data_IF_573322291520
#
_entry.id   IF_573322291520
#
_cell.length_a   1.000
_cell.length_b   1.000
_cell.length_c   1.000
_cell.angle_alpha   90.00
_cell.angle_beta   90.00
_cell.angle_gamma   90.00
#
_symmetry.space_group_name_H-M   'P 1'
#
loop_
_entity.id
_entity.type
_entity.pdbx_description
1 polymer ?
#
# COMPACT_ATOMS: atom_id res chain seq x y z
N UNK A 1 5.98 -15.88 -6.76
CA UNK A 1 5.96 -14.23 -6.84
C UNK A 1 4.36 -13.72 -6.82
N UNK A 2 4.26 -13.22 -5.92
CA UNK A 2 2.75 -12.50 -6.24
C UNK A 2 2.51 -11.09 -7.58
N UNK A 3 3.86 -9.94 -7.32
CA UNK A 3 3.79 -8.91 -8.17
C UNK A 3 5.24 -9.24 -8.78
N UNK A 4 5.41 -9.11 -10.20
CA UNK A 4 6.96 -8.84 -10.47
C UNK A 4 6.99 -7.91 -11.71
N UNK A 5 7.86 -6.64 -11.12
CA UNK A 5 8.34 -5.53 -12.55
C UNK A 5 9.61 -5.86 -12.88
N UNK A 6 9.47 -5.74 -14.03
CA UNK A 6 10.83 -6.08 -15.05
C UNK A 6 10.67 -5.05 -16.17
N UNK A 7 12.04 -4.05 -15.97
CA UNK A 7 12.81 -3.24 -16.16
C UNK A 7 11.54 -1.54 -16.93
N UNK A 8 10.64 -1.61 -15.66
CA UNK A 8 9.76 -0.62 -15.33
C UNK A 8 10.19 0.53 -15.66
N UNK A 9 9.71 1.68 -17.07
CA UNK A 9 9.71 3.07 -16.70
C UNK A 9 8.55 3.58 -17.09
N UNK A 10 8.38 4.89 -15.77
CA UNK A 10 7.47 5.79 -16.25
C UNK A 10 7.54 7.16 -16.15
N UNK A 11 6.88 8.34 -17.19
CA UNK A 11 6.87 8.95 -17.47
C UNK A 11 5.88 9.96 -17.21
N UNK A 12 5.98 11.27 -16.75
CA UNK A 12 5.03 12.12 -16.84
C UNK A 12 5.21 13.08 -17.69
N UNK A 13 4.63 13.33 -18.76
CA UNK A 13 4.96 13.71 -19.93
C UNK A 13 6.34 13.93 -20.54
N UNK A 14 7.36 14.08 -20.00
CA UNK A 14 8.96 14.77 -20.82
C UNK A 14 9.41 13.90 -19.42
N UNK A 15 9.45 14.33 -18.45
CA UNK A 15 9.17 14.00 -17.31
C UNK A 15 10.07 12.21 -16.69
N UNK A 16 10.66 11.45 -16.68
CA UNK A 16 10.87 9.89 -16.40
C UNK A 16 11.08 10.23 -14.98
N UNK A 17 10.06 9.65 -14.24
CA UNK A 17 10.12 9.39 -12.82
C UNK A 17 10.51 7.62 -12.41
N UNK A 18 10.61 6.79 -12.84
CA UNK A 18 10.91 5.87 -13.09
C UNK A 18 12.17 5.01 -14.26
N UNK A 19 12.85 4.73 -13.33
CA UNK A 19 13.89 4.58 -14.54
C UNK A 19 14.51 2.86 -14.68
N UNK A 20 13.91 2.11 -15.33
CA UNK A 20 14.53 0.62 -15.23
C UNK A 20 14.04 -0.15 -14.33
N UNK A 21 12.98 -0.34 -13.34
CA UNK A 21 12.94 -0.38 -12.36
C UNK A 21 12.64 -1.96 -11.84
N UNK A 22 12.92 -2.83 -11.63
CA UNK A 22 12.71 -4.15 -11.10
C UNK A 22 12.45 -4.21 -9.51
N UNK A 23 11.00 -4.90 -9.51
CA UNK A 23 10.80 -5.40 -8.00
C UNK A 23 10.60 -6.09 -7.91
N UNK A 24 10.44 -7.81 -6.96
CA UNK A 24 9.50 -8.65 -6.59
C UNK A 24 9.08 -8.54 -5.28
N UNK A 25 7.55 -9.08 -5.17
CA UNK A 25 7.02 -9.03 -4.22
C UNK A 25 6.31 -9.97 -4.11
N UNK A 26 6.61 -11.02 -2.99
CA UNK A 26 6.25 -11.67 -2.59
C UNK A 26 4.38 -12.32 -1.79
N UNK A 27 4.72 -13.58 -2.02
CA UNK A 27 2.82 -13.34 -1.16
C UNK A 27 3.39 -13.43 0.42
N UNK A 28 2.06 -13.02 1.25
CA UNK A 28 2.21 -13.15 2.62
C UNK A 28 3.83 -12.32 3.12
N UNK A 29 4.92 -11.55 2.46
CA UNK A 29 5.93 -10.87 2.95
C UNK A 29 5.26 -9.23 2.54
N UNK A 30 5.86 -8.93 3.44
CA UNK A 30 6.10 -6.69 3.63
C UNK A 30 6.96 -6.37 2.92
N UNK A 31 7.03 -5.81 1.83
CA UNK A 31 7.71 -4.97 1.01
C UNK A 31 7.63 -4.05 0.90
N UNK A 32 9.28 -3.08 2.00
CA UNK A 32 9.08 -1.95 2.24
C UNK A 32 10.05 -0.66 1.14
N UNK A 33 9.46 0.04 0.20
CA UNK A 33 10.06 1.48 -0.11
C UNK A 33 10.69 2.16 0.36
N UNK A 34 11.94 2.55 0.87
CA UNK A 34 12.61 3.63 1.59
C UNK A 34 13.51 4.26 0.53
N UNK A 35 13.51 5.38 0.80
CA UNK A 35 14.33 6.35 -0.05
C UNK A 35 13.99 7.84 0.04
N UNK A 36 14.41 9.23 -0.06
CA UNK A 36 14.38 10.08 0.17
C UNK A 36 13.05 10.71 -0.91
N UNK A 37 12.60 11.82 -0.32
CA UNK A 37 11.44 12.57 -0.63
C UNK A 37 11.69 12.67 -2.38
N UNK A 38 10.62 12.30 -3.16
CA UNK A 38 10.52 12.30 -4.56
C UNK A 38 11.16 11.60 -5.38
N UNK A 39 11.85 10.34 -4.51
CA UNK A 39 12.63 9.58 -5.52
C UNK A 39 12.01 8.49 -6.16
N UNK A 40 10.68 8.40 -6.15
CA UNK A 40 9.61 7.85 -7.33
C UNK A 40 9.18 6.76 -6.53
N UNK A 41 8.98 6.24 -5.00
CA UNK A 41 8.25 5.44 -4.60
C UNK A 41 7.06 5.32 -5.11
N UNK A 42 6.38 6.39 -4.57
CA UNK A 42 4.48 6.52 -4.55
C UNK A 42 4.04 6.40 -5.60
N UNK A 43 5.14 6.96 -6.67
CA UNK A 43 5.17 6.78 -8.25
C UNK A 43 4.89 5.08 -8.53
N UNK A 44 5.98 4.38 -8.16
CA UNK A 44 5.60 3.06 -8.24
C UNK A 44 5.17 2.23 -7.25
N UNK A 45 4.60 2.31 -6.24
CA UNK A 45 3.56 2.08 -5.25
C UNK A 45 2.32 2.07 -6.47
N UNK A 46 1.66 3.16 -6.86
CA UNK A 46 0.30 3.38 -8.02
C UNK A 46 1.19 2.99 -9.22
N UNK A 47 1.96 2.20 -9.68
CA UNK A 47 1.98 1.93 -10.85
C UNK A 47 1.82 0.19 -10.27
N UNK A 48 1.55 -0.47 -9.39
CA UNK A 48 1.14 -2.09 -9.19
C UNK A 48 -0.49 -1.88 -9.51
N UNK A 49 -1.18 -0.98 -9.27
CA UNK A 49 -2.64 -0.97 -9.42
C UNK A 49 -3.21 -0.04 -10.37
N UNK A 50 -2.29 0.65 -10.96
CA UNK A 50 -2.57 1.53 -12.40
C UNK A 50 -3.58 3.16 -11.40
N UNK A 51 -3.33 3.57 -10.59
CA UNK A 51 -3.53 4.62 -9.89
C UNK A 51 -3.02 5.62 -10.96
N UNK A 52 -1.64 5.66 -11.32
CA UNK A 52 -1.13 6.66 -12.49
C UNK A 52 -1.36 6.79 -13.47
N UNK A 53 -2.72 5.86 -13.88
CA UNK A 53 -3.31 6.85 -15.37
C UNK A 53 -4.49 7.40 -15.44
N UNK A 54 -4.84 7.99 -14.06
CA UNK A 54 -5.65 9.29 -13.97
C UNK A 54 -4.91 10.03 -14.16
N UNK A 55 -3.56 10.59 -14.17
CA UNK A 55 -2.75 11.78 -14.46
C UNK A 55 -2.66 11.87 -15.77
N UNK A 56 -2.94 13.00 -16.58
CA UNK A 56 -2.69 12.98 -17.89
C UNK A 56 -1.44 12.84 -18.79
N UNK A 57 -1.33 11.98 -19.48
CA UNK A 57 -0.10 12.12 -20.53
C UNK A 57 0.58 10.98 -19.63
N UNK A 58 0.27 10.16 -18.45
CA UNK A 58 1.48 9.34 -18.41
C UNK A 58 1.79 8.06 -19.26
N UNK A 59 2.72 7.76 -18.97
CA UNK A 59 3.28 6.38 -20.19
C UNK A 59 4.10 5.79 -19.35
N UNK A 60 3.73 4.53 -19.55
CA UNK A 60 4.75 3.15 -18.74
C UNK A 60 5.03 2.13 -19.55
N UNK A 61 6.50 1.73 -19.26
CA UNK A 61 7.16 0.98 -20.52
C UNK A 61 7.56 -0.33 -19.34
N UNK A 62 7.95 -1.17 -20.00
CA UNK A 62 8.43 -2.55 -19.27
C UNK A 62 7.23 -3.35 -18.97
N UNK A 63 7.20 -4.07 -18.09
CA UNK A 63 6.09 -4.97 -17.89
C UNK A 63 5.91 -5.27 -15.87
N UNK A 64 4.97 -5.24 -15.88
CA UNK A 64 3.97 -5.90 -14.52
C UNK A 64 3.53 -6.50 -14.41
N UNK A 65 3.43 -7.55 -13.74
CA UNK A 65 2.89 -8.69 -14.18
C UNK A 65 2.35 -8.51 -12.35
N UNK A 66 0.70 -9.27 -12.40
CA UNK A 66 0.04 -9.68 -11.19
C UNK A 66 -0.18 -11.33 -11.24
N UNK A 67 0.42 -12.17 -10.54
CA UNK A 67 0.47 -13.64 -10.62
C UNK A 67 0.34 -14.17 -12.13
N UNK A 68 1.26 -13.53 -13.10
CA UNK A 68 1.84 -13.89 -14.39
C UNK A 68 1.04 -12.92 -15.55
N UNK A 69 -0.51 -12.78 -14.74
CA UNK A 69 -0.76 -11.43 -16.00
C UNK A 69 -0.53 -10.27 -15.91
N UNK A 70 -0.33 -9.47 -17.26
CA UNK A 70 0.40 -8.01 -17.37
C UNK A 70 -0.46 -7.51 -16.95
N UNK A 71 -0.57 -6.65 -15.89
CA UNK A 71 -1.65 -5.61 -15.18
C UNK A 71 -2.12 -4.34 -16.70
N UNK A 72 -1.17 -3.97 -17.69
CA UNK A 72 -1.06 -3.10 -18.60
C UNK A 72 -1.22 -3.62 -19.93
N UNK A 73 -1.72 -5.26 -20.13
CA UNK A 73 -2.08 -5.32 -20.85
C UNK A 73 -3.73 -5.13 -21.69
N UNK A 74 -4.01 -4.79 -22.65
CA UNK A 74 -5.14 -3.84 -23.08
C UNK A 74 -6.67 -4.45 -22.62
N UNK A 75 -6.74 -6.15 -22.33
CA UNK A 75 -7.95 -6.57 -21.92
C UNK A 75 -7.87 -6.73 -20.33
N UNK A 76 -6.96 -6.04 -20.06
CA UNK A 76 -7.02 -5.70 -18.24
C UNK A 76 -8.25 -4.98 -17.72
N UNK A 77 -9.28 -5.78 -17.19
CA UNK A 77 -10.53 -4.55 -16.56
C UNK A 77 -9.25 -3.66 -15.27
N UNK A 78 -9.64 -2.61 -15.48
CA UNK A 78 -8.98 -1.73 -14.64
C UNK A 78 -9.33 -1.74 -12.91
N UNK A 79 -10.54 -1.74 -12.80
CA UNK A 79 -11.55 -2.15 -11.56
C UNK A 79 -11.40 -3.27 -10.94
N UNK A 80 -11.35 -4.51 -11.96
CA UNK A 80 -11.25 -5.62 -10.85
C UNK A 80 -9.31 -6.00 -10.75
N UNK A 81 -8.91 -5.24 -11.32
CA UNK A 81 -7.02 -5.00 -10.96
C UNK A 81 -7.13 -4.43 -9.40
N UNK A 82 -7.62 -3.32 -9.11
CA UNK A 82 -8.14 -2.27 -7.97
C UNK A 82 -8.77 -2.96 -7.05
N UNK A 83 -9.61 -3.76 -7.73
CA UNK A 83 -10.09 -4.61 -6.16
C UNK A 83 -9.11 -5.89 -5.74
N UNK A 84 -8.40 -6.44 -6.59
CA UNK A 84 -7.19 -7.55 -6.38
C UNK A 84 -6.19 -6.57 -5.65
N UNK A 85 -6.07 -5.49 -5.91
CA UNK A 85 -4.93 -4.12 -5.53
C UNK A 85 -4.93 -3.46 -4.91
N UNK A 86 -5.47 -3.64 -3.46
CA UNK A 86 -5.97 -2.39 -3.21
C UNK A 86 -4.91 -1.61 -2.42
N UNK A 87 -5.41 0.28 -2.16
CA UNK A 87 -4.21 1.05 -1.94
C UNK A 87 -5.36 1.53 -0.87
N UNK A 88 -3.99 1.97 0.69
CA UNK A 88 -4.10 2.77 1.72
C UNK A 88 -3.30 3.86 1.64
N UNK A 89 -3.50 5.09 1.19
CA UNK A 89 -3.34 6.71 1.38
C UNK A 89 -3.06 7.07 2.25
N UNK A 90 -1.83 8.01 2.18
CA UNK A 90 -1.24 8.54 3.17
C UNK A 90 -2.27 9.17 4.32
N UNK A 91 -2.79 10.12 4.05
CA UNK A 91 -3.84 11.03 4.26
C UNK A 91 -5.01 9.92 4.74
N UNK A 92 -5.42 9.76 5.93
CA UNK A 92 -6.63 8.83 5.83
C UNK A 92 -7.91 9.44 4.74
N UNK A 93 -8.96 8.94 4.01
CA UNK A 93 -9.82 9.31 3.08
C UNK A 93 -11.35 8.25 3.10
N UNK A 94 -11.68 8.64 4.43
CA UNK A 94 -12.65 7.76 4.44
C UNK A 94 -14.14 8.73 3.82
N UNK A 95 -15.21 8.19 3.02
CA UNK A 95 -15.99 8.80 2.50
C UNK A 95 -16.78 9.20 3.22
N UNK A 96 -17.31 10.86 3.39
CA UNK A 96 -18.66 11.20 4.25
C UNK A 96 -20.03 10.78 4.45
N UNK A 97 -19.94 9.47 4.69
CA UNK A 97 -21.00 8.33 5.07
C UNK A 97 -20.50 7.87 6.62
N UNK A 98 -21.03 6.85 7.28
CA UNK A 98 -21.26 6.41 8.14
C UNK A 98 -20.29 5.31 7.67
N UNK A 99 -19.91 4.68 9.00
CA UNK A 99 -18.63 3.58 9.60
C UNK A 99 -18.97 2.68 8.62
N UNK A 100 -20.17 2.00 8.35
CA UNK A 100 -21.00 0.31 7.88
C UNK A 100 -20.61 0.98 6.26
N UNK A 101 -20.93 2.22 6.03
CA UNK A 101 -21.51 2.72 4.41
C UNK A 101 -20.35 2.68 3.85
N UNK A 102 -18.98 3.68 4.82
CA UNK A 102 -17.80 3.17 4.56
C UNK A 102 -16.99 1.73 3.40
N UNK A 103 -17.41 0.78 5.00
CA UNK A 103 -16.78 -0.42 4.69
C UNK A 103 -17.58 -1.51 3.56
N UNK A 104 -19.09 -1.49 3.62
CA UNK A 104 -19.37 -1.82 2.50
C UNK A 104 -19.41 -1.20 1.19
N UNK A 105 -19.22 0.05 1.03
CA UNK A 105 -19.06 0.59 -0.05
C UNK A 105 -19.16 -0.02 -1.18
N UNK A 106 -17.60 -0.88 -1.40
CA UNK A 106 -17.53 -1.59 -2.41
C UNK A 106 -18.40 -2.90 -2.81
N UNK A 107 -18.83 -3.20 -2.46
CA UNK A 107 -19.78 -4.69 -2.06
C UNK A 107 -20.90 -4.31 -2.88
N UNK A 108 -21.49 -3.26 -1.95
CA UNK A 108 -22.35 -2.55 -2.56
C UNK A 108 -22.59 -2.27 -4.09
N UNK A 109 -21.39 -1.67 -4.41
CA UNK A 109 -21.32 -1.27 -5.70
C UNK A 109 -21.09 -2.22 -6.76
N UNK A 110 -20.85 -3.43 -6.27
CA UNK A 110 -20.71 -4.62 -6.62
C UNK A 110 -22.17 -5.78 -6.79
N UNK A 111 -23.45 -5.28 -6.13
CA UNK A 111 -24.26 -5.80 -5.79
C UNK A 111 -24.52 -6.34 -4.95
N UNK A 112 -23.83 -6.60 -4.29
CA UNK A 112 -24.48 -7.55 -3.38
C UNK A 112 -25.01 -6.95 -2.28
N UNK A 113 -26.36 -8.54 -1.83
CA UNK A 113 -27.58 -8.03 -1.04
C UNK A 113 -26.63 -7.28 0.55
N UNK A 114 -28.20 -6.71 1.04
CA UNK A 114 -27.74 -5.74 2.25
C UNK A 114 -27.65 -6.93 2.95
N UNK A 115 -27.99 -8.48 3.43
CA UNK A 115 -28.24 -9.43 4.56
C UNK A 115 -26.81 -9.81 4.36
N UNK A 116 -25.74 -9.54 3.42
CA UNK A 116 -24.70 -10.62 3.50
C UNK A 116 -23.64 -9.19 3.95
N UNK A 117 -23.78 -8.10 3.77
CA UNK A 117 -23.36 -7.29 4.26
C UNK A 117 -22.68 -7.01 5.79
N UNK A 118 -23.43 -7.15 6.46
CA UNK A 118 -23.32 -6.84 7.86
C UNK A 118 -22.10 -7.77 8.34
N UNK A 119 -22.55 -9.15 7.72
CA UNK A 119 -21.46 -10.25 8.10
C UNK A 119 -19.70 -9.70 7.91
N UNK A 120 -19.55 -8.91 6.69
CA UNK A 120 -18.52 -8.92 6.14
C UNK A 120 -18.09 -7.08 6.95
N UNK A 121 -19.03 -6.01 7.44
CA UNK A 121 -18.56 -5.44 7.62
C UNK A 121 -18.19 -5.57 9.57
N UNK A 122 -18.97 -6.74 10.11
CA UNK A 122 -18.42 -6.89 11.15
C UNK A 122 -16.85 -7.67 11.28
N UNK A 123 -16.64 -8.50 10.10
CA UNK A 123 -15.40 -9.69 9.64
C UNK A 123 -14.29 -8.23 9.31
N UNK A 124 -14.39 -7.32 8.62
CA UNK A 124 -13.61 -6.77 8.01
C UNK A 124 -13.11 -5.54 9.18
N UNK A 125 -14.39 -4.95 10.52
CA UNK A 125 -14.37 -4.35 10.99
C UNK A 125 -13.42 -4.78 12.41
N UNK A 126 -13.56 -6.19 12.61
CA UNK A 126 -12.14 -7.14 13.63
C UNK A 126 -11.21 -7.07 12.75
N UNK A 127 -10.69 -6.94 11.42
CA UNK A 127 -9.46 -7.47 11.11
C UNK A 127 -8.96 -6.29 11.10
N UNK A 128 -9.28 -4.92 11.19
CA UNK A 128 -8.79 -3.85 11.32
C UNK A 128 -8.71 -3.45 12.90
N UNK A 129 -8.99 -3.89 13.65
CA UNK A 129 -9.43 -4.05 15.32
C UNK A 129 -10.26 -2.78 15.48
N UNK A 130 -11.15 -2.33 14.84
CA UNK A 130 -12.06 -1.35 14.85
C UNK A 130 -13.70 -1.87 16.16
N UNK A 131 -13.59 -2.74 15.91
CA UNK A 131 -15.24 -3.55 16.31
C UNK A 131 -15.23 -3.16 17.47
N UNK A 132 -14.47 -3.36 18.68
CA UNK A 132 -15.03 -3.47 19.90
C UNK A 132 -15.48 -1.99 20.17
N UNK A 133 -14.55 -1.07 19.28
CA UNK A 133 -14.84 0.73 19.73
C UNK A 133 -16.19 0.76 18.85
N UNK A 134 -16.17 0.01 18.21
CA UNK A 134 -17.31 1.41 16.94
C UNK A 134 -18.96 -0.01 16.60
N UNK A 135 -18.75 -1.14 17.10
CA UNK A 135 -19.83 -2.08 16.93
C UNK A 135 -21.10 -1.38 16.98
N UNK A 136 -21.25 -0.57 18.42
CA UNK A 136 -22.60 -0.22 18.86
C UNK A 136 -22.88 1.53 18.61
N UNK A 137 -22.23 2.08 17.15
CA UNK A 137 -21.91 3.00 16.47
C UNK A 137 -21.62 3.26 15.20
N UNK A 138 -22.42 1.69 14.28
CA UNK A 138 -21.91 1.98 13.40
C UNK A 138 -22.38 2.39 11.94
N UNK A 139 -23.97 3.11 12.78
CA UNK A 139 -24.02 4.81 11.51
C UNK A 139 -23.42 6.03 12.18
N UNK A 140 -22.53 5.77 12.64
CA UNK A 140 -21.57 7.15 12.70
C UNK A 140 -20.73 7.82 12.18
N UNK A 141 -21.04 9.07 11.84
CA UNK A 141 -19.82 9.61 10.66
C UNK A 141 -18.72 9.17 10.86
N UNK A 142 -18.22 9.01 9.88
CA UNK A 142 -16.86 8.08 9.92
C UNK A 142 -15.55 9.35 10.11
N UNK A 143 -16.30 10.63 9.90
CA UNK A 143 -15.78 11.77 9.63
C UNK A 143 -15.51 12.31 10.86
N UNK A 144 -15.97 11.49 12.04
CA UNK A 144 -16.12 12.02 13.42
C UNK A 144 -15.34 11.39 14.34
N UNK A 145 -14.71 10.03 13.12
CA UNK A 145 -13.56 9.23 14.41
C UNK A 145 -12.29 9.76 14.16
N UNK A 146 -11.43 9.75 15.32
CA UNK A 146 -10.19 9.81 15.68
C UNK A 146 -9.40 9.44 14.43
N UNK A 147 -8.04 10.46 14.03
CA UNK A 147 -7.57 10.22 12.86
C UNK A 147 -6.84 8.82 12.30
N UNK A 148 -6.45 7.93 13.50
CA UNK A 148 -6.03 6.65 13.84
C UNK A 148 -7.23 5.93 13.84
N UNK A 149 -8.30 5.87 14.04
CA UNK A 149 -9.53 5.02 14.06
C UNK A 149 -9.76 5.01 12.16
N UNK A 150 -10.16 6.47 11.55
CA UNK A 150 -10.12 6.77 10.16
C UNK A 150 -9.30 5.77 9.16
N UNK A 151 -7.67 5.58 10.05
CA UNK A 151 -6.88 5.31 9.16
C UNK A 151 -7.07 3.36 8.66
N UNK A 152 -7.18 3.26 10.13
CA UNK A 152 -8.02 1.74 10.59
C UNK A 152 -9.57 1.92 9.35
N UNK A 153 -10.11 2.14 9.84
CA UNK A 153 -11.16 2.23 9.03
C UNK A 153 -11.07 1.85 7.49
N UNK A 154 -10.26 2.85 6.54
CA UNK A 154 -9.77 2.49 5.58
C UNK A 154 -9.08 1.30 4.94
N UNK A 155 -8.39 1.25 5.95
CA UNK A 155 -7.95 -0.18 5.90
C UNK A 155 -8.94 -1.46 5.79
N UNK A 156 -9.88 -1.14 7.03
CA UNK A 156 -11.47 -1.88 6.63
C UNK A 156 -12.04 -2.21 5.60
N UNK A 157 -12.19 -1.01 4.84
CA UNK A 157 -12.80 -0.94 3.72
C UNK A 157 -12.48 -1.69 2.55
N UNK A 158 -11.29 -1.70 2.58
CA UNK A 158 -9.74 -2.31 1.37
C UNK A 158 -9.96 -3.82 1.90
N UNK A 159 -10.31 -4.08 3.37
CA UNK A 159 -10.08 -6.01 3.33
C UNK A 159 -11.98 -6.19 2.93
N UNK A 160 -12.66 -5.37 3.01
CA UNK A 160 -14.09 -5.94 2.77
C UNK A 160 -14.14 -6.34 1.02
N UNK A 161 -13.61 -5.90 0.57
CA UNK A 161 -13.55 -6.54 -1.00
C UNK A 161 -12.39 -7.98 -1.24
N UNK A 162 -11.53 -7.97 0.06
CA UNK A 162 -11.23 -9.14 -0.23
C UNK A 162 -9.51 -9.00 -0.80
N UNK A 163 -8.72 -8.15 -1.34
CA UNK A 163 -7.85 -7.95 -2.22
C UNK A 163 -6.56 -9.15 -1.65
N UNK A 164 -5.86 -8.84 -2.41
CA UNK A 164 -4.48 -9.99 -2.76
C UNK A 164 -3.58 -9.12 -2.49
N UNK A 165 -3.09 -7.84 -2.83
CA UNK A 165 -2.01 -6.83 -2.86
C UNK A 165 -2.69 -6.10 -2.01
N UNK A 166 -1.95 -5.81 -0.75
CA UNK A 166 -2.45 -4.28 0.38
C UNK A 166 -0.81 -3.57 -0.70
N UNK A 167 -1.54 -2.17 -1.04
CA UNK A 167 -0.46 -1.10 -1.09
C UNK A 167 -0.50 0.28 0.00
N UNK A 168 0.62 0.57 0.46
CA UNK A 168 0.25 1.36 1.61
C UNK A 168 1.40 2.28 1.47
N UNK A 169 0.69 3.94 1.16
CA UNK A 169 1.61 5.19 1.09
C UNK A 169 1.58 5.71 1.93
N UNK A 170 2.83 5.78 2.82
CA UNK A 170 2.82 6.41 4.11
C UNK A 170 2.00 6.37 5.18
N UNK A 171 1.35 5.28 5.35
CA UNK A 171 0.63 4.85 6.14
C UNK A 171 0.37 5.11 7.72
N UNK A 172 1.47 5.99 7.84
CA UNK A 172 1.50 6.12 9.54
C UNK A 172 1.91 8.10 9.79
N UNK A 173 2.19 8.24 8.43
CA UNK A 173 2.87 9.72 8.36
C UNK A 173 2.17 11.00 9.24
N UNK A 174 0.86 10.46 9.61
CA UNK A 174 -0.34 11.49 9.98
C UNK A 174 -0.78 11.16 11.57
N UNK A 175 0.13 9.87 12.19
CA UNK A 175 -0.32 9.09 13.37
C UNK A 175 -0.16 9.97 14.25
N UNK A 176 0.89 9.85 15.79
CA UNK A 176 1.00 9.86 16.76
C UNK A 176 1.85 8.63 16.94
N UNK A 177 2.99 8.46 18.18
CA UNK A 177 4.02 7.39 17.91
C UNK A 177 2.98 5.76 18.71
N UNK A 178 2.03 6.53 19.47
CA UNK A 178 1.20 5.11 19.74
C UNK A 178 0.21 4.65 18.61
N UNK A 179 -0.73 5.59 17.93
CA UNK A 179 -1.01 4.78 16.74
C UNK A 179 -0.24 4.54 15.77
N UNK A 180 0.83 4.83 15.55
CA UNK A 180 1.76 4.03 14.41
C UNK A 180 2.16 2.70 14.87
N UNK A 181 2.61 2.61 16.09
CA UNK A 181 2.31 1.18 16.77
C UNK A 181 1.52 0.32 16.66
N UNK A 182 0.42 0.94 16.83
CA UNK A 182 -1.01 -0.33 16.76
C UNK A 182 -1.25 0.18 14.70
N UNK A 183 -0.80 0.68 13.62
CA UNK A 183 -0.58 0.39 12.50
C UNK A 183 0.48 -0.80 12.32
N UNK A 184 1.40 -0.73 12.80
CA UNK A 184 2.39 -1.42 12.75
C UNK A 184 2.34 -2.69 12.85
N UNK A 185 1.39 -3.25 14.23
CA UNK A 185 1.25 -4.51 14.62
C UNK A 185 0.23 -5.05 13.55
N UNK A 186 -0.91 -4.36 13.52
CA UNK A 186 -2.16 -4.35 12.27
C UNK A 186 -1.20 -4.51 10.91
N UNK A 187 -0.18 -4.13 10.22
CA UNK A 187 0.65 -4.78 9.22
C UNK A 187 1.12 -5.99 9.31
N UNK A 188 1.58 -6.16 10.42
CA UNK A 188 2.52 -7.86 10.87
C UNK A 188 1.28 -8.71 10.97
N UNK A 189 -0.11 -8.42 11.52
CA UNK A 189 -1.26 -9.42 11.75
C UNK A 189 -1.69 -9.47 9.80
N UNK A 190 -1.46 -8.18 9.08
CA UNK A 190 -2.54 -8.59 7.97
C UNK A 190 -1.40 -9.24 6.74
N UNK A 191 -0.51 -9.55 7.14
CA UNK A 191 1.13 -9.70 6.38
C UNK A 191 0.55 -11.97 6.32
N UNK A 192 0.00 -12.18 7.40
CA UNK A 192 -0.29 -13.49 7.48
C UNK A 192 -0.74 -14.26 6.37
N UNK A 193 -2.26 -13.01 5.71
CA UNK A 193 -3.07 -13.16 4.51
C UNK A 193 -2.64 -12.91 3.09
N UNK A 194 -2.19 -11.47 3.20
CA UNK A 194 -1.73 -10.60 2.19
C UNK A 194 -0.16 -10.47 1.99
N UNK A 195 -0.10 -10.04 0.53
CA UNK A 195 1.40 -9.28 0.10
C UNK A 195 1.04 -8.28 0.76
N UNK A 196 1.90 -7.42 0.89
CA UNK A 196 2.13 -6.37 1.51
C UNK A 196 3.46 -5.24 0.56
N UNK A 197 3.05 -4.14 0.09
CA UNK A 197 3.83 -2.87 -0.38
C UNK A 197 3.89 -1.77 0.61
N UNK A 198 4.99 -1.63 1.30
CA UNK A 198 4.47 -0.22 2.33
C UNK A 198 5.75 0.90 1.39
N UNK A 199 5.36 2.22 1.17
CA UNK A 199 6.11 3.32 1.67
C UNK A 199 6.27 3.93 2.52
N UNK A 200 7.33 4.29 3.09
CA UNK A 200 7.52 4.77 4.06
C UNK A 200 9.06 5.88 4.49
N UNK A 201 9.00 7.11 4.57
CA UNK A 201 10.31 7.89 4.94
C UNK A 201 10.98 7.32 6.54
N UNK A 202 10.52 6.67 7.19
CA UNK A 202 10.78 6.29 8.72
C UNK A 202 11.36 5.12 8.17
N UNK A 203 12.70 4.97 8.71
CA UNK A 203 13.55 3.85 8.14
C UNK A 203 13.22 3.17 9.30
N UNK A 204 13.20 3.09 10.46
CA UNK A 204 13.17 2.49 11.88
C UNK A 204 11.36 1.46 11.65
N UNK A 205 10.61 2.46 11.33
CA UNK A 205 9.33 1.60 10.78
C UNK A 205 9.44 0.15 9.32
N UNK A 206 10.25 0.50 8.84
CA UNK A 206 10.70 -0.04 7.68
C UNK A 206 11.48 -1.55 7.78
N UNK A 207 12.72 -1.33 9.15
CA UNK A 207 13.16 -2.07 9.84
C UNK A 207 12.33 -2.94 10.91
N UNK A 208 11.88 -2.88 11.21
CA UNK A 208 10.28 -3.51 12.09
C UNK A 208 9.66 -3.92 11.20
N UNK A 209 8.89 -3.55 10.23
CA UNK A 209 7.46 -4.26 9.83
C UNK A 209 8.05 -5.02 8.86
N UNK A 210 9.18 -4.85 7.45
CA UNK A 210 9.45 -5.41 6.33
C UNK A 210 10.52 -6.56 6.52
N UNK A 211 9.96 -7.59 5.71
CA UNK A 211 10.92 -8.72 5.54
C UNK A 211 11.78 -8.77 4.02
N UNK A 212 11.31 -7.69 3.16
CA UNK A 212 12.50 -7.52 2.24
C UNK A 212 12.60 -5.75 1.88
N UNK A 213 13.40 -4.84 1.82
CA UNK A 213 13.38 -3.29 1.41
C UNK A 213 14.44 -3.38 -0.40
N UNK A 214 13.46 -2.02 -0.62
CA UNK A 214 14.21 -1.71 -1.63
C UNK A 214 14.23 -0.23 -1.60
N UNK A 215 15.83 -0.14 -1.62
CA UNK A 215 16.10 1.03 -1.27
C UNK A 215 16.04 2.49 -2.96
N UNK A 216 15.47 3.30 -3.03
CA UNK A 216 15.54 3.92 -4.80
C UNK A 216 15.69 5.46 -4.28
N UNK A 217 16.59 5.85 -5.31
CA UNK A 217 17.03 7.13 -5.79
C UNK A 217 16.79 7.50 -7.05
N UNK A 218 16.68 8.56 -7.66
CA UNK A 218 16.10 9.13 -8.84
C UNK A 218 15.95 8.75 -9.84
N UNK A 219 14.58 7.70 -9.23
CA UNK A 219 13.46 6.92 -10.13
C UNK A 219 14.44 5.49 -10.28
N UNK A 220 15.38 5.19 -9.95
CA UNK A 220 16.16 3.67 -9.62
C UNK A 220 15.87 2.79 -8.56
N UNK A 221 15.70 1.55 -8.54
CA UNK A 221 15.75 0.77 -7.57
C UNK A 221 17.51 0.49 -7.48
N UNK A 222 18.09 1.10 -6.63
CA UNK A 222 19.43 1.05 -5.95
C UNK A 222 19.76 -0.24 -5.68
N UNK A 223 18.86 -0.79 -4.59
CA UNK A 223 19.10 -1.99 -4.46
C UNK A 223 17.84 -2.80 -2.94
N UNK A 224 18.02 -3.92 -3.99
CA UNK A 224 16.57 -4.69 -3.55
C UNK A 224 17.09 -5.99 -2.50
N UNK A 225 17.14 -6.34 -1.22
CA UNK A 225 17.31 -7.58 -0.59
C UNK A 225 16.44 -7.65 0.75
N UNK A 226 17.04 -8.84 1.60
CA UNK A 226 16.26 -8.90 2.88
C UNK A 226 16.44 -7.68 3.79
N UNK A 227 15.65 -7.15 4.31
CA UNK A 227 15.70 -5.82 5.34
C UNK A 227 16.71 -5.76 6.22
N UNK A 228 16.97 -7.11 6.51
CA UNK A 228 18.18 -7.21 7.82
C UNK A 228 19.22 -6.72 6.89
N UNK A 229 19.36 -7.40 5.64
CA UNK A 229 21.10 -6.92 5.29
C UNK A 229 20.85 -5.27 4.34
N UNK A 230 20.11 -5.10 3.97
CA UNK A 230 19.83 -3.60 3.29
C UNK A 230 20.70 -2.78 5.05
N UNK A 231 19.56 -2.94 6.07
CA UNK A 231 20.38 -1.86 7.04
C UNK A 231 21.04 -2.08 7.61
N UNK A 232 21.72 -3.47 8.02
CA UNK A 232 23.27 -4.21 8.79
C UNK A 232 24.55 -4.20 7.62
N UNK A 233 24.28 -4.52 6.78
CA UNK A 233 25.33 -4.76 5.47
C UNK A 233 25.08 -4.39 4.09
N UNK A 234 24.53 -2.98 3.82
CA UNK A 234 23.96 -2.81 2.45
C UNK A 234 25.52 -2.97 1.20
N UNK A 235 25.06 -3.54 0.09
CA UNK A 235 26.20 -3.40 -0.84
C UNK A 235 26.64 -2.39 -1.47
N UNK A 236 25.44 -1.80 -1.79
CA UNK A 236 25.76 0.11 -2.45
C UNK A 236 25.60 1.25 -1.57
N UNK A 237 26.79 1.73 -1.72
CA UNK A 237 27.87 2.70 -1.28
C UNK A 237 26.27 3.82 -0.52
N UNK A 238 25.52 4.45 -1.22
CA UNK A 238 24.85 4.98 -1.92
C UNK A 238 23.79 4.62 -0.69
N UNK A 239 23.12 3.44 -0.54
CA UNK A 239 22.32 2.56 0.40
C UNK A 239 23.12 2.70 1.92
N UNK A 240 24.33 2.64 2.00
CA UNK A 240 24.89 3.10 3.43
C UNK A 240 25.02 3.88 3.61
N UNK A 241 25.32 5.46 2.86
CA UNK A 241 25.22 6.88 3.36
C UNK A 241 23.85 7.19 3.33
N UNK A 242 22.60 6.96 2.59
CA UNK A 242 21.36 6.91 3.14
C UNK A 242 20.81 6.61 4.39
N UNK A 243 21.22 4.95 4.31
CA UNK A 243 20.65 4.51 5.81
C UNK A 243 21.96 5.18 7.33
N UNK A 244 22.73 5.44 7.19
CA UNK A 244 23.60 5.96 7.95
C UNK A 244 23.61 7.40 7.98
N UNK A 245 22.93 8.26 7.86
CA UNK A 245 22.24 9.58 7.59
C UNK A 245 23.42 10.88 6.92
N UNK A 246 24.38 10.03 6.51
CA UNK A 246 25.29 10.88 5.82
C UNK A 246 25.03 11.09 4.35
N UNK A 247 23.17 11.08 4.35
CA UNK A 247 22.62 11.97 2.60
C UNK A 247 22.54 13.04 2.97
N UNK A 248 23.78 13.64 2.01
CA UNK A 248 23.47 15.33 2.18
C UNK A 248 23.98 15.55 0.61
#
# INVERSE_FOLDING_TARGET
>A
MKVTCSQVNLFYGLFQALKHVDLNVEDRCITALIGPSGCGKSTLLRALNRMNDLIPGVRVTGQVLLDGQDIYARQMDVCVLRKRVGMVFQRPNPFPLSVRDNVSFGLRVAGMSRGDLDAVVEKSLRQAWLWDNLKDRLDASALSLPLDQQQRLCVARLLAVEPEVILMDEPCSALDPIATGKIEELILELKRQYAIVIVTHNMQQAGRVSDVSGYMLLGEMVEFDQTVRIFSNPKDKRTEDYISGRFG
#
